data_IF_946511415791
#
_entry.id   IF_946511415791
#
_cell.length_a   1.000
_cell.length_b   1.000
_cell.length_c   1.000
_cell.angle_alpha   90.00
_cell.angle_beta   90.00
_cell.angle_gamma   90.00
#
_symmetry.space_group_name_H-M   'P 1'
#
loop_
_entity.id
_entity.type
_entity.pdbx_description
1 polymer ?
#
# COMPACT_ATOMS: atom_id res chain seq x y z
N UNK A 1 -8.47 26.54 35.84
CA UNK A 1 -8.67 26.33 34.58
C UNK A 1 -8.69 24.73 34.15
N UNK A 2 -9.34 24.22 33.29
CA UNK A 2 -9.88 22.75 33.55
C UNK A 2 -8.48 22.32 31.54
N UNK A 3 -7.63 21.63 32.52
CA UNK A 3 -6.59 21.06 30.99
C UNK A 3 -7.55 20.68 30.43
N UNK A 4 -8.04 20.61 28.92
CA UNK A 4 -8.89 19.56 27.54
C UNK A 4 -7.49 18.98 27.68
N UNK A 5 -7.45 17.54 27.99
CA UNK A 5 -6.66 16.62 27.14
C UNK A 5 -7.06 16.56 25.98
N UNK A 6 -6.25 16.93 25.05
CA UNK A 6 -6.93 16.68 23.55
C UNK A 6 -6.06 15.16 23.36
N UNK A 7 -7.14 14.54 23.03
CA UNK A 7 -7.22 13.09 22.86
C UNK A 7 -6.26 12.38 22.02
N UNK A 8 -5.06 12.76 22.40
CA UNK A 8 -3.96 11.97 21.16
C UNK A 8 -4.02 10.58 21.46
N UNK A 9 -5.25 10.10 20.20
CA UNK A 9 -5.17 8.67 20.18
C UNK A 9 -3.70 8.51 19.18
N UNK A 10 -2.56 8.76 20.08
CA UNK A 10 -1.28 8.24 19.97
C UNK A 10 -1.27 6.28 20.33
N UNK A 11 -2.04 5.76 18.53
CA UNK A 11 -2.19 4.33 18.82
C UNK A 11 -0.63 3.95 18.58
N UNK A 12 -0.22 3.63 19.37
CA UNK A 12 1.50 3.35 19.73
C UNK A 12 1.70 2.17 19.39
N UNK A 13 0.91 1.57 17.96
CA UNK A 13 1.26 0.09 17.44
C UNK A 13 2.70 0.63 17.23
N UNK A 14 3.69 -0.37 17.48
CA UNK A 14 5.14 -0.47 18.09
C UNK A 14 5.76 0.22 16.38
N UNK A 15 6.59 0.89 15.85
CA UNK A 15 6.99 1.55 14.61
C UNK A 15 7.32 0.77 13.70
N UNK A 16 7.44 -0.58 14.62
CA UNK A 16 7.74 -1.59 13.69
C UNK A 16 6.56 -2.09 12.33
N UNK A 17 5.26 -2.46 13.51
CA UNK A 17 4.21 -2.71 12.95
C UNK A 17 4.29 -1.93 11.52
N UNK A 18 4.51 -0.34 11.61
CA UNK A 18 4.08 0.35 10.21
C UNK A 18 5.21 -0.27 8.81
N UNK A 19 6.15 -0.92 9.36
CA UNK A 19 6.95 -1.40 7.66
C UNK A 19 6.15 -3.16 7.62
N UNK A 20 5.94 -3.70 8.97
CA UNK A 20 5.02 -5.14 8.57
C UNK A 20 3.65 -4.43 8.87
N UNK A 21 3.22 -3.78 8.47
CA UNK A 21 1.80 -3.57 8.22
C UNK A 21 0.68 -4.24 7.57
N UNK A 22 -0.21 -5.05 7.89
CA UNK A 22 -0.71 -6.05 7.07
C UNK A 22 -1.06 -5.59 5.96
N UNK A 23 -1.14 -4.57 5.39
CA UNK A 23 -1.60 -3.86 3.94
C UNK A 23 -0.01 -3.93 3.19
N UNK A 24 1.47 -3.14 3.91
CA UNK A 24 2.89 -3.69 2.79
C UNK A 24 2.62 -5.04 3.05
N UNK A 25 3.02 -5.45 3.86
CA UNK A 25 3.01 -7.06 3.90
C UNK A 25 2.09 -8.45 3.08
N UNK A 26 0.90 -7.90 2.66
CA UNK A 26 -0.05 -8.04 1.61
C UNK A 26 0.58 -7.83 0.09
N UNK A 27 0.78 -6.57 0.22
CA UNK A 27 0.84 -6.26 -1.03
C UNK A 27 2.55 -6.41 -1.48
N UNK A 28 3.45 -6.87 -0.73
CA UNK A 28 4.89 -7.55 -1.19
C UNK A 28 4.57 -8.79 -1.32
N UNK A 29 3.51 -9.36 -0.65
CA UNK A 29 3.40 -10.80 -1.09
C UNK A 29 2.86 -11.09 -2.19
N UNK A 30 2.06 -10.50 -3.00
CA UNK A 30 1.44 -10.38 -4.24
C UNK A 30 2.65 -9.85 -4.77
N UNK A 31 3.72 -9.11 -4.48
CA UNK A 31 4.66 -9.06 -5.42
C UNK A 31 5.45 -9.88 -5.27
N UNK A 32 5.81 -10.64 -4.60
CA UNK A 32 6.47 -11.92 -4.87
C UNK A 32 6.23 -12.78 -5.10
N UNK A 33 4.97 -12.93 -4.58
CA UNK A 33 4.38 -14.37 -6.08
C UNK A 33 4.54 -14.24 -7.38
N UNK A 34 4.02 -12.83 -7.72
CA UNK A 34 4.04 -12.11 -9.52
C UNK A 34 5.30 -12.06 -9.73
N UNK A 35 6.38 -11.53 -8.73
CA UNK A 35 8.15 -11.78 -9.09
C UNK A 35 8.59 -13.46 -9.34
N UNK A 36 8.31 -14.22 -8.74
CA UNK A 36 8.15 -15.59 -8.27
C UNK A 36 7.92 -16.13 -10.21
N UNK A 37 6.67 -16.05 -10.46
CA UNK A 37 5.97 -16.60 -11.64
C UNK A 37 7.27 -15.70 -12.65
N UNK A 38 7.51 -14.65 -12.13
CA UNK A 38 8.26 -13.94 -14.11
C UNK A 38 9.32 -14.25 -13.84
N UNK A 39 10.09 -14.48 -12.42
CA UNK A 39 11.42 -14.85 -12.38
C UNK A 39 11.66 -16.09 -12.75
N UNK A 40 10.95 -17.01 -12.76
CA UNK A 40 10.86 -18.49 -13.45
C UNK A 40 11.17 -19.03 -14.52
N UNK A 41 9.90 -17.60 -15.35
CA UNK A 41 10.14 -17.56 -16.71
C UNK A 41 11.56 -17.38 -17.05
N UNK A 42 12.09 -16.03 -16.69
CA UNK A 42 13.22 -15.78 -17.30
C UNK A 42 14.88 -16.80 -16.27
N UNK A 43 14.73 -16.94 -15.77
CA UNK A 43 15.57 -17.90 -15.08
C UNK A 43 15.38 -19.12 -16.01
N UNK A 44 14.54 -19.85 -16.75
CA UNK A 44 14.58 -21.01 -17.72
C UNK A 44 15.60 -20.19 -18.74
N UNK A 45 16.25 -19.31 -19.38
CA UNK A 45 16.54 -18.65 -20.50
C UNK A 45 17.98 -18.37 -19.91
N UNK A 46 18.63 -17.93 -18.59
CA UNK A 46 19.81 -17.63 -18.08
C UNK A 46 20.40 -18.54 -17.95
N UNK A 47 19.26 -19.87 -17.12
CA UNK A 47 20.11 -20.73 -16.23
C UNK A 47 20.66 -20.04 -14.96
N UNK A 48 20.11 -19.17 -14.44
CA UNK A 48 21.13 -18.69 -13.36
C UNK A 48 20.26 -18.16 -11.89
N UNK A 49 20.58 -19.12 -11.04
CA UNK A 49 19.61 -18.31 -10.10
C UNK A 49 19.39 -17.40 -8.73
N UNK A 50 20.99 -16.83 -9.31
CA UNK A 50 21.12 -15.46 -8.87
C UNK A 50 20.39 -14.15 -9.55
N UNK A 51 20.13 -14.40 -11.04
CA UNK A 51 19.44 -13.70 -11.60
C UNK A 51 17.82 -14.26 -11.18
N UNK A 52 17.51 -14.99 -10.77
CA UNK A 52 15.81 -15.49 -10.27
C UNK A 52 15.89 -14.27 -9.08
N UNK A 53 16.37 -14.50 -8.11
CA UNK A 53 16.16 -13.58 -6.74
C UNK A 53 16.65 -12.44 -7.01
N UNK A 54 16.76 -11.80 -7.47
CA UNK A 54 17.57 -10.22 -8.14
C UNK A 54 16.01 -9.76 -8.27
N UNK A 55 15.35 -10.72 -9.52
CA UNK A 55 14.31 -10.32 -10.00
C UNK A 55 13.16 -10.23 -9.21
N UNK A 56 12.88 -11.27 -8.26
CA UNK A 56 11.70 -11.41 -7.59
C UNK A 56 11.96 -10.19 -6.17
N UNK A 57 13.18 -10.33 -5.95
CA UNK A 57 13.39 -9.13 -4.70
C UNK A 57 13.16 -7.54 -5.40
N UNK A 58 13.48 -7.35 -6.40
CA UNK A 58 12.84 -5.87 -7.18
C UNK A 58 11.67 -5.82 -7.58
N UNK A 59 10.80 -6.94 -7.81
CA UNK A 59 9.28 -7.05 -7.82
C UNK A 59 8.86 -6.80 -6.68
N UNK A 60 9.12 -7.63 -5.51
CA UNK A 60 8.51 -7.48 -4.12
C UNK A 60 8.99 -6.17 -3.47
N UNK A 61 10.05 -5.76 -3.61
CA UNK A 61 10.40 -4.46 -3.33
C UNK A 61 9.78 -3.27 -3.67
N UNK A 62 8.75 -3.46 -5.32
CA UNK A 62 8.32 -2.30 -5.34
C UNK A 62 6.72 -2.63 -4.79
N UNK A 63 6.33 -3.78 -4.64
CA UNK A 63 5.32 -4.38 -4.53
C UNK A 63 5.19 -3.55 -3.09
N UNK A 64 6.30 -3.92 -2.08
CA UNK A 64 6.12 -3.00 -0.46
C UNK A 64 6.44 -1.42 -0.81
N UNK A 65 6.72 -0.66 -1.76
CA UNK A 65 6.54 0.32 -1.80
C UNK A 65 5.19 0.99 -2.13
N UNK A 66 4.71 0.53 -2.83
CA UNK A 66 3.25 0.89 -3.41
C UNK A 66 2.02 0.22 -2.17
N UNK A 67 2.59 -0.67 -1.40
CA UNK A 67 1.78 -0.75 -0.37
C UNK A 67 2.16 0.22 1.15
N UNK A 68 3.17 0.57 0.94
CA UNK A 68 3.70 1.56 2.22
C UNK A 68 3.75 2.73 1.85
N UNK A 69 3.88 3.33 0.83
CA UNK A 69 4.06 4.96 0.49
C UNK A 69 2.56 5.39 -0.04
N UNK A 70 1.71 6.26 1.06
CA UNK A 70 0.79 7.05 0.31
C UNK A 70 0.49 7.64 -0.65
N UNK A 71 -0.50 7.74 -1.58
CA UNK A 71 -0.38 8.08 -3.16
C UNK A 71 0.06 9.50 -2.89
N UNK A 72 0.76 10.31 -3.98
CA UNK A 72 1.51 11.09 -3.98
C UNK A 72 0.97 12.15 -4.71
N UNK A 73 0.80 13.35 -4.87
CA UNK A 73 0.12 13.90 -6.24
C UNK A 73 1.17 14.10 -6.94
N UNK A 74 0.82 13.77 -8.61
CA UNK A 74 1.75 13.78 -9.42
C UNK A 74 0.90 14.61 -10.18
N UNK A 75 1.38 16.04 -10.65
CA UNK A 75 1.03 16.95 -11.73
C UNK A 75 0.21 16.42 -12.96
N UNK A 76 0.74 15.42 -13.67
CA UNK A 76 0.50 15.07 -14.63
C UNK A 76 -1.14 14.36 -14.53
N UNK A 77 -1.43 14.05 -13.77
CA UNK A 77 -2.74 13.75 -13.09
C UNK A 77 -3.11 14.19 -12.33
N UNK A 78 -4.29 14.78 -12.62
CA UNK A 78 -5.29 15.94 -11.62
C UNK A 78 -6.09 15.27 -11.03
N UNK A 79 -6.79 13.84 -11.30
CA UNK A 79 -7.33 13.31 -10.23
C UNK A 79 -6.88 13.13 -9.00
N UNK A 80 -5.28 13.01 -9.15
CA UNK A 80 -4.68 12.43 -7.80
C UNK A 80 -5.00 13.60 -7.01
N UNK A 81 -4.62 14.64 -6.83
CA UNK A 81 -5.31 15.59 -6.16
C UNK A 81 -6.43 15.56 -5.31
N UNK A 82 -7.18 14.71 -5.55
CA UNK A 82 -8.27 14.42 -4.66
C UNK A 82 -7.89 13.05 -3.76
N UNK A 83 -6.68 12.52 -3.98
CA UNK A 83 -6.40 11.22 -3.50
C UNK A 83 -5.23 11.19 -2.92
N UNK A 84 -4.42 12.07 -2.51
CA UNK A 84 -3.71 12.96 -1.73
C UNK A 84 -3.26 12.42 -0.54
N UNK A 85 -2.28 11.84 0.26
CA UNK A 85 -2.17 11.38 1.47
C UNK A 85 -3.38 9.91 1.73
N UNK A 86 -4.07 9.45 0.95
CA UNK A 86 -4.48 8.15 1.26
C UNK A 86 -4.01 6.88 0.98
N UNK A 87 -3.86 6.22 1.33
CA UNK A 87 -3.51 4.52 1.36
C UNK A 87 -4.20 4.09 0.25
N UNK A 88 -3.63 3.26 -0.89
CA UNK A 88 -4.06 3.07 -1.86
C UNK A 88 -5.63 1.94 -1.81
N UNK A 89 -5.05 0.98 -0.41
CA UNK A 89 -6.00 0.21 0.05
C UNK A 89 -7.67 1.38 0.53
N UNK A 90 -7.39 2.21 1.22
CA UNK A 90 -8.51 3.25 1.22
C UNK A 90 -9.13 4.19 0.38
N UNK A 91 -8.40 3.57 -0.88
CA UNK A 91 -8.89 4.32 -2.15
C UNK A 91 -10.02 3.16 -2.65
N UNK A 92 -9.58 2.39 -3.08
CA UNK A 92 -10.04 0.65 -3.04
C UNK A 92 -11.48 0.64 -2.59
N UNK A 93 -11.71 0.67 -1.19
CA UNK A 93 -12.95 0.51 -0.22
C UNK A 93 -13.60 1.87 -0.10
N UNK A 94 -13.40 3.02 -0.65
CA UNK A 94 -14.30 4.08 -0.59
C UNK A 94 -14.90 3.65 -2.52
N UNK A 95 -14.13 3.07 -3.50
CA UNK A 95 -14.59 3.06 -4.73
C UNK A 95 -15.39 1.89 -4.61
N UNK A 96 -15.24 0.88 -3.73
CA UNK A 96 -16.16 -0.54 -3.70
C UNK A 96 -17.57 0.01 -2.57
N UNK A 97 -17.09 0.91 -2.11
CA UNK A 97 -18.37 1.36 -1.08
C UNK A 97 -19.20 2.43 -2.16
N UNK A 98 -18.53 3.11 -3.06
CA UNK A 98 -19.48 3.68 -3.86
C UNK A 98 -19.78 2.97 -4.86
N UNK A 99 -19.40 2.19 -5.33
CA UNK A 99 -19.92 1.36 -6.40
C UNK A 99 -21.20 0.41 -5.82
N UNK A 100 -21.45 0.00 -4.50
CA UNK A 100 -22.52 -0.46 -3.83
C UNK A 100 -23.32 0.38 -3.14
N UNK A 101 -23.40 1.75 -2.85
CA UNK A 101 -23.79 2.52 -1.81
C UNK A 101 -24.40 3.31 -3.21
N UNK A 102 -24.06 3.74 -4.14
CA UNK A 102 -23.82 4.90 -5.27
C UNK A 102 -24.01 6.36 -4.19
N UNK A 103 -23.10 6.12 -2.85
CA UNK A 103 -23.30 7.21 -1.83
C UNK A 103 -21.52 7.18 -1.68
N UNK A 104 -21.04 8.53 -1.57
CA UNK A 104 -20.32 8.83 -1.18
C UNK A 104 -19.74 9.60 0.40
N UNK A 105 -20.67 8.32 0.73
CA UNK A 105 -21.09 8.82 2.49
C UNK A 105 -19.00 8.59 2.95
N UNK A 106 -18.50 9.49 3.09
CA UNK A 106 -17.45 9.98 3.86
C UNK A 106 -17.32 8.88 5.05
N UNK A 107 -16.38 8.15 5.46
CA UNK A 107 -16.06 7.48 6.91
C UNK A 107 -15.75 8.91 7.17
N UNK A 108 -16.16 9.54 7.86
CA UNK A 108 -15.62 10.57 9.05
C UNK A 108 -15.04 9.37 10.43
N UNK A 109 -13.58 9.02 9.97
CA UNK A 109 -13.57 8.06 11.09
C UNK A 109 -13.40 8.68 12.13
N UNK A 110 -14.37 9.01 13.33
CA UNK A 110 -14.40 9.92 14.71
C UNK A 110 -13.35 10.11 15.16
N UNK A 111 -13.68 10.98 16.21
CA UNK A 111 -13.58 11.27 17.13
C UNK A 111 -11.48 10.31 17.67
#
# INVERSE_FOLDING_TARGET
MRKHEIPRKKKSETRLFVIFSLRSLASTAIGAIFGTVIGMMISMVIESQVVMYSIIGFVAFIGFLIGTIPVFYIPIFPFTKSVQGMYLNEVVVKYLNYKRKRSLKVIKKGE
#
